data_IF_054161032439
#
_entry.id   IF_054161032439
#
_cell.length_a   1.000
_cell.length_b   1.000
_cell.length_c   1.000
_cell.angle_alpha   90.00
_cell.angle_beta   90.00
_cell.angle_gamma   90.00
#
_symmetry.space_group_name_H-M   'P 1'
#
loop_
_entity.id
_entity.type
_entity.pdbx_description
1 polymer ?
#
# COMPACT_ATOMS: atom_id res chain seq x y z
N UNK A 1 25.29 29.29 -35.22
CA UNK A 1 25.11 27.92 -35.46
C UNK A 1 24.24 28.07 -34.19
N UNK A 2 22.73 28.43 -34.01
CA UNK A 2 21.91 28.02 -33.25
C UNK A 2 21.32 26.69 -33.44
N UNK A 3 21.71 25.42 -32.74
CA UNK A 3 20.99 23.99 -32.63
C UNK A 3 19.21 24.72 -32.27
N UNK A 4 17.93 24.27 -32.98
CA UNK A 4 17.25 24.27 -32.68
C UNK A 4 16.89 23.51 -31.71
N UNK A 5 16.92 23.30 -30.42
CA UNK A 5 16.62 22.73 -29.26
C UNK A 5 14.57 22.57 -29.27
N UNK A 6 14.52 22.52 -30.25
CA UNK A 6 12.83 21.99 -30.80
C UNK A 6 12.42 20.61 -30.64
N UNK A 7 12.55 19.96 -29.33
CA UNK A 7 12.54 18.89 -29.52
C UNK A 7 12.62 17.58 -27.97
N UNK A 8 12.49 18.63 -26.99
CA UNK A 8 12.90 17.91 -25.56
C UNK A 8 11.76 17.29 -25.23
N UNK A 9 11.83 15.80 -25.05
CA UNK A 9 11.07 14.84 -24.43
C UNK A 9 10.55 15.11 -22.96
N UNK A 10 9.70 14.77 -22.61
CA UNK A 10 8.90 15.28 -21.90
C UNK A 10 8.93 13.94 -20.70
N UNK A 11 9.97 13.49 -20.77
CA UNK A 11 10.83 12.20 -19.74
C UNK A 11 11.35 13.17 -18.45
N UNK A 12 11.39 11.93 -17.45
CA UNK A 12 11.90 12.37 -16.06
C UNK A 12 13.51 11.46 -16.13
N UNK A 13 13.92 12.36 -15.09
CA UNK A 13 15.82 12.18 -15.30
C UNK A 13 15.44 11.72 -13.33
N UNK A 14 15.68 10.55 -12.80
CA UNK A 14 16.53 10.02 -11.51
C UNK A 14 17.91 9.65 -11.72
N UNK A 15 18.64 10.49 -10.42
CA UNK A 15 20.25 10.41 -9.83
C UNK A 15 20.26 8.80 -9.55
N UNK A 16 21.64 8.37 -9.99
CA UNK A 16 21.70 7.06 -9.53
C UNK A 16 23.22 7.00 -8.83
N UNK A 17 24.00 7.67 -9.35
CA UNK A 17 25.27 8.11 -8.49
C UNK A 17 26.55 8.54 -9.00
N UNK A 18 27.31 8.73 -8.30
CA UNK A 18 28.33 10.15 -8.75
C UNK A 18 29.45 8.60 -9.35
N UNK A 19 30.24 8.70 -10.16
CA UNK A 19 31.55 8.04 -10.95
C UNK A 19 32.69 8.98 -11.18
N UNK A 20 33.37 8.89 -11.44
CA UNK A 20 35.02 9.29 -12.04
C UNK A 20 34.62 9.47 -13.33
N UNK A 21 35.19 10.58 -14.18
CA UNK A 21 34.16 10.60 -15.40
C UNK A 21 35.12 9.49 -16.61
N UNK A 22 36.03 8.94 -16.46
CA UNK A 22 36.43 7.77 -17.26
C UNK A 22 35.46 6.33 -17.27
N UNK A 23 34.85 6.60 -15.85
CA UNK A 23 33.79 5.20 -15.64
C UNK A 23 32.34 5.98 -16.47
N UNK A 24 32.23 7.07 -16.56
CA UNK A 24 31.01 7.67 -17.40
C UNK A 24 31.11 7.05 -18.30
N UNK A 25 31.94 7.16 -19.65
CA UNK A 25 31.63 6.42 -20.88
C UNK A 25 31.42 5.34 -21.29
N UNK A 26 31.92 4.00 -19.84
CA UNK A 26 31.63 2.58 -20.20
C UNK A 26 30.08 2.73 -19.50
N UNK A 27 29.83 3.56 -18.84
CA UNK A 27 28.28 2.98 -18.00
C UNK A 27 27.19 3.89 -19.20
N UNK A 28 27.55 4.89 -19.77
CA UNK A 28 26.52 5.25 -20.85
C UNK A 28 26.60 4.51 -22.52
N UNK A 29 28.10 3.79 -22.79
CA UNK A 29 27.77 2.63 -24.12
C UNK A 29 26.95 1.34 -23.08
N UNK A 30 27.31 1.19 -22.16
CA UNK A 30 26.58 0.02 -21.84
C UNK A 30 24.52 0.03 -21.74
N UNK A 31 24.46 1.12 -21.20
CA UNK A 31 23.03 1.37 -21.33
C UNK A 31 22.87 3.12 -21.81
N UNK A 32 22.49 3.16 -22.73
CA UNK A 32 21.55 5.04 -24.06
C UNK A 32 20.46 5.66 -22.92
N UNK A 33 19.82 5.06 -21.93
CA UNK A 33 19.14 5.43 -21.17
C UNK A 33 19.72 6.49 -20.18
N UNK A 34 20.97 6.14 -19.96
CA UNK A 34 22.14 6.55 -18.78
C UNK A 34 22.38 8.27 -19.59
N UNK A 35 22.26 9.58 -18.54
CA UNK A 35 23.43 10.87 -19.14
C UNK A 35 24.09 11.12 -18.33
N UNK A 36 25.30 11.21 -18.20
CA UNK A 36 26.04 11.88 -17.67
C UNK A 36 25.92 13.44 -17.64
N UNK A 37 26.28 14.28 -16.58
CA UNK A 37 25.96 15.45 -16.10
C UNK A 37 26.96 16.08 -14.83
N UNK A 38 27.98 16.92 -15.32
CA UNK A 38 28.26 17.67 -14.33
C UNK A 38 27.91 18.62 -13.82
N UNK A 39 26.98 18.24 -12.58
CA UNK A 39 26.02 19.15 -12.07
C UNK A 39 26.97 19.52 -10.61
N UNK A 40 26.33 20.76 -10.53
CA UNK A 40 27.40 21.45 -9.40
C UNK A 40 27.18 21.12 -8.20
N UNK A 41 27.84 20.24 -6.65
CA UNK A 41 27.28 20.03 -6.35
C UNK A 41 26.73 20.28 -5.34
N UNK A 42 26.68 21.89 -4.93
CA UNK A 42 25.30 22.62 -3.96
C UNK A 42 24.10 21.98 -4.31
N UNK A 43 23.70 22.01 -5.71
CA UNK A 43 22.32 21.79 -6.55
C UNK A 43 21.80 20.29 -6.54
N UNK A 44 22.73 19.03 -6.56
CA UNK A 44 23.12 17.94 -6.35
C UNK A 44 22.45 17.69 -5.13
N UNK A 45 22.85 18.07 -3.95
CA UNK A 45 22.30 17.47 -2.71
C UNK A 45 21.01 17.92 -2.08
N UNK A 46 20.48 19.65 -2.94
CA UNK A 46 19.28 19.55 -2.69
C UNK A 46 18.31 18.17 -3.27
N UNK A 47 18.60 17.63 -4.44
CA UNK A 47 17.69 16.74 -5.28
C UNK A 47 17.70 14.94 -4.50
N UNK A 48 18.97 14.79 -3.99
CA UNK A 48 19.09 13.42 -3.40
C UNK A 48 17.91 13.40 -2.39
N UNK A 49 18.11 12.13 -2.46
CA UNK A 49 17.17 11.32 -1.33
C UNK A 49 18.46 10.86 -0.47
N UNK A 50 17.84 10.34 1.07
CA UNK A 50 18.58 9.77 1.90
C UNK A 50 19.22 8.89 1.43
N UNK A 51 18.88 7.83 0.70
CA UNK A 51 19.80 6.25 0.76
C UNK A 51 21.15 6.80 -0.56
N UNK A 52 20.84 7.79 -1.48
CA UNK A 52 21.67 8.66 -2.42
C UNK A 52 22.74 9.70 -1.84
N UNK A 53 22.06 10.60 -1.04
CA UNK A 53 22.87 11.16 0.40
C UNK A 53 24.53 10.40 0.43
N UNK A 54 23.73 9.42 1.49
CA UNK A 54 24.37 8.59 1.91
C UNK A 54 25.78 7.73 1.23
N UNK A 55 25.45 7.39 -0.60
CA UNK A 55 26.29 7.07 -1.21
C UNK A 55 27.50 7.70 -1.48
N UNK A 56 27.09 8.94 -1.63
CA UNK A 56 27.42 10.28 -1.93
C UNK A 56 28.66 10.60 -0.65
N UNK A 57 28.05 10.23 0.54
CA UNK A 57 28.94 10.44 1.79
C UNK A 57 30.00 9.21 1.30
N UNK A 58 29.75 8.16 1.62
CA UNK A 58 30.80 6.72 1.18
C UNK A 58 31.73 7.58 0.51
N UNK A 59 31.55 8.08 -0.91
CA UNK A 59 32.25 8.37 -1.85
C UNK A 59 33.27 9.33 -2.09
N UNK A 60 32.93 10.26 -1.11
CA UNK A 60 33.82 11.69 -0.05
C UNK A 60 34.73 10.90 0.81
N UNK A 61 34.64 9.78 1.20
CA UNK A 61 34.60 9.30 2.44
C UNK A 61 34.62 10.02 3.70
N UNK A 62 33.14 10.38 4.25
CA UNK A 62 32.34 11.33 4.87
C UNK A 62 32.30 11.36 6.00
N UNK A 63 32.12 11.17 7.15
CA UNK A 63 31.59 10.23 8.73
C UNK A 63 30.01 10.31 8.58
N UNK A 64 29.39 9.23 8.29
CA UNK A 64 28.05 9.33 7.92
C UNK A 64 27.04 9.17 9.74
N UNK A 65 26.44 10.34 9.99
CA UNK A 65 25.75 10.13 11.08
C UNK A 65 25.15 8.52 11.59
N UNK A 66 25.22 8.17 12.90
CA UNK A 66 24.75 7.05 12.93
C UNK A 66 22.62 7.41 13.52
N UNK A 67 22.45 8.96 13.49
CA UNK A 67 21.27 8.78 13.04
C UNK A 67 21.30 9.44 11.97
N UNK A 68 20.34 8.72 11.23
CA UNK A 68 20.29 9.13 9.69
C UNK A 68 19.13 9.47 9.00
N UNK A 69 19.42 11.29 9.85
CA UNK A 69 18.30 12.16 9.52
C UNK A 69 18.76 13.04 7.99
N UNK A 70 17.80 13.09 7.02
CA UNK A 70 18.39 13.38 5.39
C UNK A 70 18.58 14.55 6.04
N UNK A 71 18.56 15.88 6.94
CA UNK A 71 18.71 16.73 6.98
C UNK A 71 20.03 17.24 7.30
N UNK A 72 20.91 16.22 8.05
CA UNK A 72 22.01 16.32 8.69
C UNK A 72 23.15 15.59 7.48
N UNK A 73 22.62 14.91 6.96
CA UNK A 73 23.27 14.16 5.75
C UNK A 73 23.93 15.56 4.73
N UNK A 74 22.24 16.07 4.63
CA UNK A 74 22.64 17.12 3.57
C UNK A 74 23.23 18.52 4.31
N UNK A 75 23.37 18.49 5.50
CA UNK A 75 24.62 19.49 5.99
C UNK A 75 26.10 19.18 5.75
N UNK A 76 26.26 17.76 6.18
CA UNK A 76 27.60 17.42 6.11
C UNK A 76 28.21 17.53 4.68
N UNK A 77 27.29 17.15 3.86
CA UNK A 77 27.70 17.54 2.43
C UNK A 77 28.22 18.72 2.02
N UNK A 78 27.05 19.61 2.39
CA UNK A 78 27.36 20.99 1.94
C UNK A 78 28.53 22.03 2.77
N UNK A 79 28.64 21.24 3.70
CA UNK A 79 29.64 21.51 5.01
C UNK A 79 31.28 21.30 3.93
N UNK A 80 31.17 20.26 3.34
CA UNK A 80 32.52 19.84 2.75
C UNK A 80 32.80 20.10 1.98
N UNK A 81 34.34 20.48 1.83
CA UNK A 81 34.83 20.98 0.52
C UNK A 81 36.28 20.04 0.21
N UNK A 82 36.27 19.54 -0.80
CA UNK A 82 37.07 18.43 -1.42
C UNK A 82 37.20 18.81 -3.15
N UNK A 83 38.60 18.31 -3.23
CA UNK A 83 38.97 18.48 -4.53
C UNK A 83 38.64 17.35 -5.41
N UNK A 84 38.41 16.45 -5.44
CA UNK A 84 37.49 15.16 -5.49
C UNK A 84 36.18 15.66 -6.58
N UNK A 85 35.54 16.71 -6.96
CA UNK A 85 34.68 17.55 -6.73
C UNK A 85 34.73 17.67 -8.34
N UNK A 86 35.91 17.95 -9.21
CA UNK A 86 36.51 18.61 -10.28
C UNK A 86 36.69 16.96 -11.29
N UNK A 87 36.83 15.69 -10.72
CA UNK A 87 36.88 14.38 -11.44
C UNK A 87 35.15 13.81 -11.29
N UNK A 88 34.08 14.46 -10.54
CA UNK A 88 33.38 13.77 -10.52
C UNK A 88 31.57 13.70 -11.70
N UNK A 89 31.32 12.88 -12.00
CA UNK A 89 30.07 12.91 -12.96
C UNK A 89 28.66 12.41 -12.66
N UNK A 90 27.66 13.11 -12.78
CA UNK A 90 26.73 12.34 -12.02
C UNK A 90 25.67 11.79 -13.36
N UNK A 91 25.48 10.86 -12.53
CA UNK A 91 24.87 9.66 -13.84
C UNK A 91 23.42 9.86 -13.00
N UNK A 92 22.51 9.97 -14.29
CA UNK A 92 21.08 9.97 -14.77
C UNK A 92 20.48 8.99 -15.31
N UNK A 93 18.87 8.11 -14.83
CA UNK A 93 18.75 7.37 -15.57
C UNK A 93 17.56 8.51 -16.49
N UNK A 94 17.42 8.20 -17.92
CA UNK A 94 16.35 8.91 -18.72
C UNK A 94 15.08 7.77 -18.38
N UNK A 95 13.67 8.16 -18.33
CA UNK A 95 12.85 7.35 -18.30
C UNK A 95 11.49 8.49 -19.21
N UNK A 96 11.79 7.94 -20.77
CA UNK A 96 10.74 8.45 -21.80
C UNK A 96 9.39 8.00 -21.25
N UNK A 97 8.40 9.24 -21.21
CA UNK A 97 7.27 8.96 -21.25
C UNK A 97 6.86 9.48 -19.95
N UNK A 98 5.27 9.73 -20.08
CA UNK A 98 4.15 10.43 -19.17
C UNK A 98 4.10 10.32 -17.74
N UNK A 99 5.22 11.74 -17.20
CA UNK A 99 5.07 11.53 -15.71
C UNK A 99 3.39 12.07 -15.41
N UNK A 100 2.35 10.98 -14.96
CA UNK A 100 1.11 10.35 -14.25
C UNK A 100 2.57 10.70 -12.97
N UNK A 101 2.16 12.17 -12.28
CA UNK A 101 2.77 12.76 -11.20
C UNK A 101 1.69 11.46 -10.20
N UNK A 102 2.77 10.49 -9.88
CA UNK A 102 2.12 9.85 -8.57
C UNK A 102 1.58 10.73 -7.65
N UNK A 103 0.60 10.46 -7.27
CA UNK A 103 -0.29 11.89 -6.97
C UNK A 103 0.51 11.88 -5.22
N UNK A 104 0.48 13.44 -5.45
CA UNK A 104 1.93 14.06 -4.38
C UNK A 104 0.84 13.55 -3.48
N UNK A 105 1.03 12.77 -2.17
CA UNK A 105 0.53 12.61 -1.24
C UNK A 105 1.06 13.46 -0.03
N UNK A 106 0.30 14.83 -0.07
CA UNK A 106 0.81 15.58 0.51
C UNK A 106 0.68 14.86 2.20
N UNK A 107 1.99 15.07 2.49
CA UNK A 107 2.62 14.84 4.07
C UNK A 107 1.30 15.33 4.90
N UNK A 108 -0.17 15.46 4.77
CA UNK A 108 -1.36 15.87 6.28
C UNK A 108 0.01 15.91 7.26
N UNK A 109 -0.25 17.36 7.29
CA UNK A 109 0.60 17.17 8.96
C UNK A 109 0.50 16.09 9.96
N UNK A 110 1.39 15.87 10.46
CA UNK A 110 1.79 14.87 11.62
C UNK A 110 0.98 14.61 12.77
N UNK A 111 -0.39 15.88 13.31
CA UNK A 111 -0.94 16.10 13.75
C UNK A 111 -2.54 15.51 13.90
N UNK A 112 -2.78 15.51 12.48
CA UNK A 112 -4.21 14.62 12.58
C UNK A 112 -3.80 12.81 12.39
N UNK A 113 -4.38 12.46 14.50
CA UNK A 113 -4.40 11.02 14.63
C UNK A 113 -5.38 10.86 13.48
N UNK A 114 -5.00 10.17 12.16
CA UNK A 114 -5.65 8.92 11.03
C UNK A 114 -5.99 7.82 11.77
N UNK A 115 -7.46 7.68 12.13
CA UNK A 115 -7.44 6.22 13.07
C UNK A 115 -7.31 5.31 11.78
N UNK A 116 -5.94 4.42 12.62
CA UNK A 116 -5.20 3.04 12.02
C UNK A 116 -6.26 2.30 11.81
N UNK A 117 -6.36 1.97 10.01
CA UNK A 117 -7.16 1.24 9.71
C UNK A 117 -7.17 -0.57 10.06
N UNK A 118 -8.14 -1.02 10.55
CA UNK A 118 -8.00 -2.44 10.74
C UNK A 118 -7.53 -3.03 10.26
N UNK A 119 -7.70 -3.25 8.94
CA UNK A 119 -6.41 -3.78 7.74
C UNK A 119 -4.85 -3.92 8.23
N UNK A 120 -4.59 -2.46 8.48
CA UNK A 120 -3.55 -2.37 8.41
C UNK A 120 -2.83 -2.82 10.52
N UNK A 121 -3.66 -3.14 11.46
CA UNK A 121 -4.20 -3.45 12.65
C UNK A 121 -3.91 -4.99 12.40
N UNK A 122 -4.58 -5.63 11.82
CA UNK A 122 -3.99 -7.42 11.22
C UNK A 122 -3.03 -7.69 11.04
N UNK A 123 -2.39 -6.74 9.84
CA UNK A 123 -0.73 -7.17 9.05
C UNK A 123 0.09 -6.80 10.27
N UNK A 124 -0.05 -6.31 11.14
CA UNK A 124 0.99 -5.48 12.38
C UNK A 124 0.43 -6.61 13.66
N UNK A 125 -0.24 -7.25 13.46
CA UNK A 125 -0.57 -8.32 14.52
C UNK A 125 0.30 -9.63 14.05
N UNK A 126 0.00 -9.81 12.37
CA UNK A 126 0.27 -11.32 12.23
C UNK A 126 1.59 -10.99 12.11
N UNK A 127 2.40 -9.80 11.68
CA UNK A 127 3.87 -9.56 11.89
C UNK A 127 4.21 -9.87 13.29
N UNK A 128 3.45 -9.40 14.21
CA UNK A 128 4.02 -9.37 15.61
C UNK A 128 4.29 -10.67 15.82
N UNK A 129 3.39 -11.80 15.26
CA UNK A 129 3.06 -13.73 15.93
C UNK A 129 4.08 -13.92 15.15
N UNK A 130 4.43 -13.83 14.06
CA UNK A 130 5.80 -14.72 13.09
C UNK A 130 7.06 -14.04 13.94
N UNK A 131 7.22 -12.81 14.42
CA UNK A 131 8.20 -12.45 15.19
C UNK A 131 8.32 -12.97 16.23
N UNK A 132 7.70 -13.06 17.35
CA UNK A 132 7.34 -13.89 18.51
C UNK A 132 7.94 -15.26 17.93
N UNK A 133 7.18 -15.86 17.24
CA UNK A 133 6.99 -17.16 17.15
C UNK A 133 9.20 -17.42 16.71
N UNK A 134 9.30 -16.88 15.70
CA UNK A 134 10.44 -16.68 14.96
C UNK A 134 11.66 -16.77 16.36
N UNK A 135 11.58 -15.69 17.43
CA UNK A 135 12.12 -15.33 18.62
C UNK A 135 12.21 -16.36 19.10
N UNK A 136 10.83 -17.05 19.80
CA UNK A 136 10.92 -18.31 20.34
C UNK A 136 11.62 -19.62 19.70
N UNK A 137 11.64 -19.55 18.33
CA UNK A 137 12.25 -20.79 18.16
C UNK A 137 13.97 -20.43 18.07
N UNK A 138 14.45 -19.45 17.38
CA UNK A 138 15.41 -18.85 18.10
C UNK A 138 16.48 -19.01 19.72
N UNK A 139 15.46 -18.23 20.77
CA UNK A 139 15.76 -18.88 21.63
C UNK A 139 16.12 -20.46 21.72
N UNK A 140 14.80 -21.23 21.29
CA UNK A 140 15.33 -23.09 21.61
C UNK A 140 16.37 -23.11 21.32
N UNK A 141 16.23 -22.79 19.94
CA UNK A 141 17.64 -22.79 19.20
C UNK A 141 19.09 -22.52 20.43
N UNK A 142 19.14 -21.23 20.53
CA UNK A 142 19.96 -20.73 21.40
C UNK A 142 20.30 -21.45 22.92
N UNK A 143 19.41 -21.92 23.49
CA UNK A 143 19.33 -22.54 24.34
C UNK A 143 19.42 -24.27 24.62
N UNK A 144 20.08 -24.51 23.34
CA UNK A 144 20.57 -25.90 22.97
C UNK A 144 19.33 -27.37 23.39
N UNK A 145 17.71 -26.55 24.23
CA UNK A 145 17.28 -27.52 24.52
C UNK A 145 16.04 -27.87 23.24
N UNK A 146 16.52 -27.94 21.82
CA UNK A 146 16.12 -28.72 21.14
C UNK A 146 15.31 -29.91 22.37
N UNK A 147 13.56 -30.62 21.97
CA UNK A 147 13.40 -31.60 22.52
C UNK A 147 14.24 -32.90 21.87
N UNK A 148 14.88 -34.08 22.96
CA UNK A 148 15.59 -34.59 22.38
C UNK A 148 14.79 -35.87 21.01
N UNK A 149 14.07 -35.13 20.32
CA UNK A 149 13.94 -35.97 18.95
C UNK A 149 14.53 -36.75 18.13
N UNK A 150 14.84 -37.35 18.37
CA UNK A 150 16.14 -38.44 17.29
C UNK A 150 15.29 -37.94 15.63
N UNK A 151 16.53 -37.82 15.10
CA UNK A 151 16.20 -37.44 13.63
C UNK A 151 16.25 -39.23 12.80
N UNK A 152 15.53 -39.16 12.41
CA UNK A 152 14.38 -38.49 11.90
C UNK A 152 12.97 -38.78 12.78
N UNK A 153 12.46 -37.95 12.91
CA UNK A 153 11.43 -37.94 13.84
C UNK A 153 10.63 -39.60 13.58
N UNK A 154 10.05 -39.63 14.95
CA UNK A 154 8.88 -41.00 14.88
C UNK A 154 7.74 -40.44 13.97
N UNK A 155 7.64 -41.79 13.47
CA UNK A 155 6.04 -41.47 12.35
C UNK A 155 4.72 -41.14 13.45
N UNK A 156 4.38 -39.90 12.86
CA UNK A 156 2.82 -39.68 13.71
C UNK A 156 2.02 -40.94 13.65
N UNK A 157 1.47 -41.09 14.91
CA UNK A 157 0.28 -41.62 15.05
C UNK A 157 -0.84 -41.72 14.83
N UNK A 158 -1.52 -42.64 13.88
CA UNK A 158 -2.65 -42.84 13.16
C UNK A 158 -3.95 -41.78 13.82
N UNK A 159 -3.89 -41.69 15.08
CA UNK A 159 -4.77 -40.40 15.83
C UNK A 159 -4.64 -39.14 15.13
N UNK A 160 -3.22 -38.97 15.43
CA UNK A 160 -2.72 -37.57 14.97
C UNK A 160 -2.89 -36.96 13.81
N UNK A 161 -2.53 -38.29 12.18
CA UNK A 161 -2.75 -38.04 10.67
C UNK A 161 -4.35 -38.10 10.40
N UNK A 162 -5.11 -38.73 11.09
CA UNK A 162 -6.66 -38.79 11.10
C UNK A 162 -6.77 -36.97 11.75
N UNK A 163 -6.90 -36.68 13.07
CA UNK A 163 -6.64 -35.41 13.35
C UNK A 163 -6.34 -34.57 12.20
N UNK A 164 -5.29 -34.49 11.92
CA UNK A 164 -4.55 -33.88 11.06
C UNK A 164 -5.08 -33.23 9.57
N UNK A 165 -5.44 -34.41 9.19
CA UNK A 165 -6.47 -34.60 7.90
C UNK A 165 -7.88 -33.57 8.48
N UNK A 166 -8.30 -34.21 9.05
CA UNK A 166 -9.87 -33.59 9.79
C UNK A 166 -9.79 -32.30 9.46
N UNK A 167 -9.13 -32.11 10.17
CA UNK A 167 -8.61 -30.15 10.72
C UNK A 167 -7.91 -29.77 9.45
N UNK A 168 -7.64 -30.10 8.66
CA UNK A 168 -7.08 -29.88 7.03
C UNK A 168 -8.60 -29.54 6.60
N UNK A 169 -9.55 -31.10 6.41
CA UNK A 169 -10.30 -31.11 5.39
C UNK A 169 -11.63 -29.60 5.77
N UNK A 170 -11.70 -29.51 7.40
CA UNK A 170 -12.57 -29.14 8.48
C UNK A 170 -12.33 -27.53 7.94
N UNK A 171 -11.23 -27.11 6.95
CA UNK A 171 -10.89 -25.68 6.44
C UNK A 171 -10.88 -25.06 5.40
N UNK A 172 -11.15 -26.36 4.34
CA UNK A 172 -12.04 -26.28 3.44
C UNK A 172 -13.35 -26.21 3.40
N UNK A 173 -14.11 -26.16 4.09
CA UNK A 173 -15.46 -26.22 4.24
C UNK A 173 -16.38 -24.84 3.21
N UNK A 174 -16.61 -24.86 2.20
CA UNK A 174 -17.28 -24.37 1.90
C UNK A 174 -18.04 -22.16 2.09
N UNK A 175 -18.37 -22.71 3.13
CA UNK A 175 -18.37 -21.57 3.80
C UNK A 175 -17.54 -20.37 4.49
N UNK A 176 -16.18 -21.38 4.72
CA UNK A 176 -15.35 -20.20 4.79
C UNK A 176 -14.42 -19.71 3.53
N UNK A 177 -15.17 -19.57 2.56
CA UNK A 177 -13.86 -19.20 1.81
C UNK A 177 -15.16 -18.77 0.86
N UNK A 178 -16.26 -19.14 0.88
CA UNK A 178 -17.34 -18.00 -0.03
C UNK A 178 -17.52 -17.01 0.50
N UNK A 179 -17.98 -15.86 -0.02
CA UNK A 179 -17.83 -14.31 0.12
C UNK A 179 -18.99 -14.05 -0.25
N UNK A 180 -19.95 -13.32 0.52
CA UNK A 180 -20.81 -12.93 0.52
C UNK A 180 -20.93 -11.07 0.10
N UNK A 181 -21.72 -10.20 -0.17
CA UNK A 181 -21.34 -8.53 -0.36
C UNK A 181 -22.38 -8.19 1.39
N UNK A 182 -21.64 -7.13 1.91
CA UNK A 182 -22.55 -6.38 2.75
C UNK A 182 -23.31 -5.89 2.80
N UNK A 183 -24.79 -5.27 2.84
CA UNK A 183 -25.48 -4.75 2.72
C UNK A 183 -25.18 -3.28 3.13
N UNK A 184 -24.54 -3.08 4.14
CA UNK A 184 -24.06 -1.67 4.52
C UNK A 184 -22.85 -0.58 4.25
N UNK A 185 -22.17 -1.96 3.49
CA UNK A 185 -20.77 -0.89 2.85
C UNK A 185 -20.77 -1.58 2.03
N UNK A 186 -21.21 -2.73 0.87
CA UNK A 186 -20.77 -3.32 -0.19
C UNK A 186 -19.49 -4.30 -0.29
N UNK A 187 -18.91 -4.59 1.04
CA UNK A 187 -17.72 -4.81 0.95
C UNK A 187 -18.25 -6.84 0.67
N UNK A 188 -16.94 -7.47 -0.19
CA UNK A 188 -16.81 -8.80 -0.36
C UNK A 188 -16.50 -9.45 1.50
N UNK A 189 -16.85 -10.30 1.99
CA UNK A 189 -17.17 -10.79 3.25
C UNK A 189 -16.85 -12.06 3.39
N UNK A 190 -16.45 -13.23 3.77
CA UNK A 190 -16.68 -14.41 4.68
C UNK A 190 -18.02 -14.40 5.33
N UNK A 191 -18.86 -15.63 4.59
CA UNK A 191 -19.99 -15.83 5.11
C UNK A 191 -20.33 -16.22 6.73
N UNK A 192 -19.40 -16.79 7.07
CA UNK A 192 -18.96 -17.11 8.26
C UNK A 192 -18.91 -15.65 9.50
N UNK A 193 -18.65 -14.20 8.61
CA UNK A 193 -18.10 -13.29 9.48
C UNK A 193 -19.62 -12.14 9.10
N UNK A 194 -20.54 -12.98 8.96
CA UNK A 194 -21.78 -12.27 8.10
C UNK A 194 -23.11 -12.68 8.69
N UNK A 195 -23.85 -11.31 9.22
CA UNK A 195 -25.43 -11.97 10.24
C UNK A 195 -26.37 -11.83 8.54
N UNK A 196 -27.41 -12.35 8.62
CA UNK A 196 -28.58 -11.88 7.75
C UNK A 196 -29.27 -10.69 8.54
N UNK A 197 -29.65 -10.00 7.14
CA UNK A 197 -30.36 -8.88 7.63
C UNK A 197 -31.52 -8.50 7.91
N UNK A 198 -32.04 -10.22 8.32
CA UNK A 198 -33.35 -10.18 8.92
C UNK A 198 -33.41 -10.27 10.46
N UNK A 199 -32.35 -11.39 10.81
CA UNK A 199 -31.62 -11.45 12.15
C UNK A 199 -30.95 -9.78 12.94
N UNK A 200 -30.82 -8.32 11.97
CA UNK A 200 -29.69 -7.80 12.23
C UNK A 200 -31.08 -6.70 13.04
N UNK A 201 -30.78 -6.84 14.54
CA UNK A 201 -31.39 -5.83 15.51
C UNK A 201 -31.11 -4.55 15.60
N UNK A 202 -30.15 -4.11 15.34
CA UNK A 202 -29.67 -2.46 15.24
C UNK A 202 -30.60 -1.66 14.49
N UNK A 203 -30.79 -0.46 14.62
CA UNK A 203 -31.60 0.45 14.04
C UNK A 203 -30.74 0.56 12.69
N UNK A 204 -31.47 0.61 11.82
CA UNK A 204 -31.17 1.26 10.09
C UNK A 204 -31.19 2.67 10.30
N UNK A 205 -32.08 2.97 10.54
CA UNK A 205 -32.45 4.44 10.79
C UNK A 205 -30.73 5.99 10.64
N UNK A 206 -30.02 5.16 11.41
CA UNK A 206 -28.61 6.01 10.91
C UNK A 206 -27.79 5.94 9.66
N UNK A 207 -28.52 5.21 8.36
CA UNK A 207 -28.29 5.07 7.81
C UNK A 207 -29.17 6.17 6.35
N UNK A 208 -30.07 6.45 7.11
CA UNK A 208 -30.48 7.40 6.00
C UNK A 208 -30.15 8.91 6.29
N UNK A 209 -29.43 8.88 5.18
CA UNK A 209 -28.57 9.99 5.07
C UNK A 209 -29.54 10.98 4.03
N UNK A 210 -29.65 12.40 3.89
CA UNK A 210 -29.51 13.25 2.56
C UNK A 210 -28.83 13.42 1.50
N UNK A 211 -29.12 13.29 0.67
CA UNK A 211 -28.28 13.78 -0.14
C UNK A 211 -26.95 12.89 -0.69
N UNK A 212 -26.98 11.63 -0.71
CA UNK A 212 -26.08 10.60 -0.74
C UNK A 212 -26.77 9.47 -1.96
N UNK A 213 -27.78 9.33 -1.77
CA UNK A 213 -28.25 8.28 -3.19
C UNK A 213 -29.08 9.38 -4.06
N UNK A 214 -29.12 8.86 -5.12
CA UNK A 214 -29.62 9.53 -6.45
C UNK A 214 -30.50 8.55 -7.13
N UNK A 215 -31.35 8.43 -7.38
CA UNK A 215 -32.64 7.71 -8.83
C UNK A 215 -31.70 8.01 -10.14
N UNK A 216 -31.93 6.81 -10.95
CA UNK A 216 -31.30 6.69 -12.21
C UNK A 216 -32.24 7.76 -13.14
N UNK A 217 -31.76 8.41 -14.20
CA UNK A 217 -32.21 9.16 -14.65
C UNK A 217 -31.99 8.67 -16.15
N UNK A 218 -33.12 8.10 -16.41
CA UNK A 218 -33.34 7.71 -18.30
C UNK A 218 -33.89 9.09 -19.07
N UNK A 219 -33.74 10.10 -18.93
CA UNK A 219 -34.13 11.24 -19.53
C UNK A 219 -33.19 12.53 -18.82
N UNK A 220 -32.65 13.30 -19.76
CA UNK A 220 -32.50 14.57 -19.40
C UNK A 220 -33.66 15.66 -18.33
N UNK A 221 -34.50 15.03 -19.03
CA UNK A 221 -36.20 15.66 -18.28
C UNK A 221 -36.58 15.63 -17.31
N UNK A 222 -35.92 14.23 -16.83
CA UNK A 222 -36.27 13.59 -15.54
C UNK A 222 -35.44 14.44 -14.36
N UNK A 223 -36.59 14.62 -13.17
CA UNK A 223 -35.99 15.23 -12.08
C UNK A 223 -34.87 14.54 -10.96
N UNK A 224 -34.34 15.48 -10.74
CA UNK A 224 -33.41 14.47 -9.66
C UNK A 224 -33.84 14.36 -8.06
N UNK A 225 -34.17 12.89 -7.94
CA UNK A 225 -34.50 12.53 -6.95
C UNK A 225 -33.88 11.48 -6.11
N UNK A 226 -34.09 11.75 -4.65
CA UNK A 226 -33.44 11.10 -3.72
C UNK A 226 -33.83 9.35 -3.59
N UNK A 227 -33.03 8.60 -3.56
CA UNK A 227 -33.93 7.00 -2.54
C UNK A 227 -34.35 7.49 -1.39
N UNK A 228 -35.65 6.92 -1.48
CA UNK A 228 -36.17 6.96 0.15
C UNK A 228 -35.94 5.60 1.23
N UNK A 229 -35.53 5.85 2.19
CA UNK A 229 -34.96 5.03 2.95
C UNK A 229 -33.17 4.58 3.92
N UNK A 230 -33.33 4.06 4.01
CA UNK A 230 -31.74 3.54 4.63
C UNK A 230 -30.74 3.11 3.30
N UNK A 231 -29.42 3.92 3.12
CA UNK A 231 -28.82 3.09 2.27
C UNK A 231 -28.21 2.33 2.13
N UNK A 232 -28.70 1.16 1.38
CA UNK A 232 -28.28 -0.36 1.51
C UNK A 232 -27.82 -0.78 0.03
N UNK A 233 -26.99 -1.94 -0.14
CA UNK A 233 -26.49 -2.53 -1.26
C UNK A 233 -27.87 -3.01 -1.65
N UNK A 234 -28.07 -3.31 -2.78
CA UNK A 234 -29.34 -4.15 -3.57
C UNK A 234 -28.63 -5.45 -3.69
N UNK A 235 -28.99 -6.22 -3.71
CA UNK A 235 -29.35 -7.58 -3.31
C UNK A 235 -28.33 -8.60 -2.10
N UNK A 236 -27.83 -7.65 -1.34
CA UNK A 236 -26.92 -7.92 -0.27
C UNK A 236 -28.26 -8.57 0.90
N UNK A 237 -27.94 -10.04 1.48
CA UNK A 237 -29.18 -10.03 2.49
C UNK A 237 -28.29 -9.78 3.40
N UNK A 238 -27.08 -10.04 3.82
CA UNK A 238 -26.40 -9.72 4.88
C UNK A 238 -25.44 -8.80 5.37
N UNK A 239 -24.81 -8.28 6.59
CA UNK A 239 -24.17 -7.56 7.22
C UNK A 239 -22.98 -7.98 7.73
N UNK A 240 -22.23 -7.15 7.54
CA UNK A 240 -20.52 -7.92 7.91
C UNK A 240 -20.40 -7.36 9.70
N UNK A 241 -19.55 -8.71 10.55
CA UNK A 241 -19.92 -8.14 11.79
C UNK A 241 -19.17 -6.43 12.28
N UNK A 242 -18.07 -5.84 11.50
CA UNK A 242 -17.59 -4.83 11.36
C UNK A 242 -18.83 -3.31 11.59
N UNK A 243 -19.45 -3.65 10.66
CA UNK A 243 -21.02 -2.68 10.18
C UNK A 243 -21.70 -2.75 11.51
N UNK A 244 -21.82 -3.92 11.87
CA UNK A 244 -23.42 -4.53 13.12
C UNK A 244 -22.55 -3.81 13.95
N UNK A 245 -21.32 -4.38 14.46
CA UNK A 245 -20.48 -3.65 15.78
C UNK A 245 -20.67 -1.90 15.91
N UNK A 246 -20.37 -1.44 14.92
CA UNK A 246 -20.52 0.30 14.92
C UNK A 246 -21.72 0.95 14.18
N UNK A 247 -22.97 -0.17 13.70
CA UNK A 247 -24.36 0.62 14.29
C UNK A 247 -24.51 0.10 15.56
N UNK A 248 -24.92 -0.68 15.89
CA UNK A 248 -24.61 -1.37 17.51
C UNK A 248 -24.36 -0.02 18.70
N UNK A 249 -23.51 0.86 18.09
CA UNK A 249 -22.86 2.03 18.57
C UNK A 249 -22.92 2.91 18.70
N UNK A 250 -24.38 3.48 17.77
CA UNK A 250 -25.01 4.35 16.76
C UNK A 250 -23.92 5.05 16.04
N UNK A 251 -23.10 4.33 15.78
CA UNK A 251 -22.39 4.81 14.50
C UNK A 251 -22.18 4.72 13.25
N UNK A 252 -21.81 5.46 11.90
CA UNK A 252 -21.84 5.06 10.65
C UNK A 252 -20.99 4.51 10.40
N UNK A 253 -20.63 3.00 9.56
CA UNK A 253 -19.28 2.44 9.22
C UNK A 253 -18.62 3.18 8.68
N UNK A 254 -17.21 3.33 8.78
CA UNK A 254 -16.55 3.85 7.25
C UNK A 254 -16.55 3.71 6.39
N UNK A 255 -16.84 2.07 5.44
CA UNK A 255 -16.88 1.87 4.74
C UNK A 255 -18.17 1.97 4.24
N UNK A 256 -19.38 2.64 5.06
CA UNK A 256 -20.69 2.14 4.70
C UNK A 256 -21.18 2.95 3.79
N UNK A 257 -21.78 2.32 2.88
CA UNK A 257 -22.19 3.45 1.53
C UNK A 257 -23.30 4.87 1.58
N UNK A 258 -23.79 4.85 2.65
CA UNK A 258 -24.15 6.19 3.49
C UNK A 258 -23.08 7.13 3.85
N UNK A 259 -21.83 6.69 3.74
CA UNK A 259 -20.58 7.58 4.15
C UNK A 259 -20.14 8.25 2.54
N UNK A 260 -21.09 8.72 1.74
CA UNK A 260 -20.78 9.37 0.42
C UNK A 260 -20.24 7.67 -0.58
N UNK A 261 -20.25 6.74 0.02
CA UNK A 261 -19.51 5.52 -1.23
C UNK A 261 -20.55 4.73 -1.71
N UNK A 262 -21.90 5.53 -1.80
CA UNK A 262 -22.85 4.65 -2.23
C UNK A 262 -22.77 5.31 -4.03
N UNK A 263 -22.61 4.46 -5.39
CA UNK A 263 -22.55 4.32 -6.61
C UNK A 263 -23.79 4.18 -7.32
N UNK A 264 -24.99 3.03 -6.09
CA UNK A 264 -26.00 2.53 -7.00
C UNK A 264 -25.73 1.28 -7.36
N UNK A 265 -26.73 0.85 -8.07
CA UNK A 265 -26.80 -0.28 -9.16
C UNK A 265 -25.66 -0.13 -10.37
N UNK A 266 -24.74 -0.98 -10.73
CA UNK A 266 -23.74 -0.68 -12.25
C UNK A 266 -24.82 -1.50 -13.31
N UNK A 267 -25.28 -0.15 -14.05
CA UNK A 267 -26.35 -0.51 -15.30
C UNK A 267 -25.45 -1.23 -16.58
N UNK A 268 -26.81 -2.32 -17.00
CA UNK A 268 -26.06 -3.60 -17.49
C UNK A 268 -25.02 -3.18 -18.66
N UNK A 269 -24.85 -2.09 -18.96
CA UNK A 269 -24.13 -1.11 -19.97
C UNK A 269 -22.63 -1.02 -19.80
N UNK A 270 -22.53 -1.26 -18.23
CA UNK A 270 -21.30 -0.98 -17.44
C UNK A 270 -20.70 -2.30 -16.97
N UNK A 271 -21.96 -3.13 -17.18
CA UNK A 271 -21.53 -4.70 -16.94
C UNK A 271 -20.35 -5.41 -17.47
N UNK A 272 -19.11 -5.93 -16.85
CA UNK A 272 -18.17 -7.08 -17.39
C UNK A 272 -16.78 -5.89 -17.98
N UNK A 273 -16.99 -4.45 -18.07
CA UNK A 273 -16.01 -3.63 -18.10
C UNK A 273 -14.74 -4.28 -17.02
N UNK A 274 -13.23 -4.39 -17.90
CA UNK A 274 -12.48 -4.14 -17.30
C UNK A 274 -11.85 -2.80 -17.07
N UNK A 275 -11.20 -2.45 -15.95
CA UNK A 275 -10.24 -0.93 -15.59
C UNK A 275 -9.66 -0.35 -16.93
N UNK A 276 -9.45 -1.20 -17.80
CA UNK A 276 -8.72 -0.84 -19.08
C UNK A 276 -9.71 -0.16 -20.52
N UNK A 277 -10.90 -0.71 -20.16
CA UNK A 277 -11.56 -0.63 -21.40
C UNK A 277 -12.57 0.75 -21.22
#
# INVERSE_FOLDING_TARGET
MDHDLQGLDTGSYNFEYQCVDTELHDAVHKNPTFVGARVPFHILVTKLTREEGISVCKLHNLPIPKRRLAGEIRAALEAHDCQIHDNLVSLWRFFPGEVEKAPKVERKSRNEKVPFSDAYRSDQQERKFRDLDTARFKRRLATGRLPNTEFPPNPLEVKDVHRISRGVAAQFDPRKFEEAGCAVCGCLTEKTKLTKLEDFKPSLDLLKVPGVTRQERFSITDDVRELDGPVLASGCEHVCVSCEDALAQNKIPKLALANSCWIGDIPPQLQGLKYAE
#
